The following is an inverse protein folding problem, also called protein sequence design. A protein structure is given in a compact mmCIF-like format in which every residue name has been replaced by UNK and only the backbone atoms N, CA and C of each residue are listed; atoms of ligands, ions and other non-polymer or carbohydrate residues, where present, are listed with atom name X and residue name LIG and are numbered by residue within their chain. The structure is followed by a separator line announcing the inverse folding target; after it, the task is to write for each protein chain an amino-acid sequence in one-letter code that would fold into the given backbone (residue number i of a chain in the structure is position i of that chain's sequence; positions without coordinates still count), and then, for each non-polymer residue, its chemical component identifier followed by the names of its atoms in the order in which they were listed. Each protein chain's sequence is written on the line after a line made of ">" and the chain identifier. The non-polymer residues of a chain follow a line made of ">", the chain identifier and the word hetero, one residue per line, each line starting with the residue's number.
data_IF_381892075613
#
_entry.id   IF_381892075613
#
_cell.length_a   1.000
_cell.length_b   1.000
_cell.length_c   1.000
_cell.angle_alpha   90.00
_cell.angle_beta   90.00
_cell.angle_gamma   90.00
#
_symmetry.space_group_name_H-M   'P 1'
#
loop_
_entity.id
_entity.type
_entity.pdbx_description
1 polymer ?
#
# COMPACT_ATOMS: atom_id res chain seq x y z
N UNK A 1 14.53 -0.62 11.99
CA UNK A 1 14.13 -0.29 10.18
C UNK A 1 13.69 0.87 9.84
N UNK A 2 14.47 1.16 8.45
CA UNK A 2 13.77 2.60 7.72
C UNK A 2 13.00 1.64 7.01
N UNK A 3 12.46 1.66 6.92
CA UNK A 3 11.24 1.55 5.53
C UNK A 3 11.00 2.26 4.80
N UNK A 4 11.12 2.54 3.12
CA UNK A 4 11.21 3.57 2.74
C UNK A 4 10.13 3.20 1.34
N UNK A 5 10.05 2.03 1.07
CA UNK A 5 9.00 1.96 0.08
C UNK A 5 8.33 0.62 0.73
N UNK A 6 7.14 0.71 0.14
CA UNK A 6 6.22 -0.76 0.80
C UNK A 6 5.16 -0.95 -0.65
N UNK A 7 5.19 -2.08 -1.53
CA UNK A 7 4.22 -2.49 -2.57
C UNK A 7 2.96 -3.43 -1.80
N UNK A 8 2.00 -2.72 -1.54
CA UNK A 8 0.63 -3.88 -1.13
C UNK A 8 -0.01 -4.62 -1.80
N UNK A 9 -0.90 -6.10 -2.04
CA UNK A 9 -1.64 -6.25 -2.59
C UNK A 9 -3.02 -6.08 -1.60
N UNK A 10 -3.92 -5.53 -2.25
CA UNK A 10 -4.88 -4.88 -1.23
C UNK A 10 -6.30 -5.55 -1.92
N UNK A 11 -7.33 -5.97 -1.40
CA UNK A 11 -8.64 -6.79 -1.86
C UNK A 11 -9.45 -5.49 -1.06
N UNK A 12 -10.22 -4.79 -1.66
CA UNK A 12 -11.61 -4.41 -0.61
C UNK A 12 -13.03 -4.42 -1.43
N UNK A 13 -13.73 -4.34 -0.74
CA UNK A 13 -15.36 -4.17 -1.80
C UNK A 13 -15.47 -3.06 -2.34
N UNK A 14 -16.22 -3.40 -3.17
CA UNK A 14 -16.18 -2.82 -4.84
C UNK A 14 -16.94 -1.48 -4.57
N UNK A 15 -17.45 -1.07 -3.84
CA UNK A 15 -18.21 0.77 -3.54
C UNK A 15 -17.01 1.24 -1.98
N UNK A 16 -16.74 0.55 -1.46
CA UNK A 16 -16.30 0.99 0.09
C UNK A 16 -15.07 -0.32 0.52
N UNK A 17 -14.14 0.47 1.14
CA UNK A 17 -13.42 1.75 0.83
C UNK A 17 -13.15 1.90 -0.36
N UNK A 18 -13.61 3.45 -0.80
CA UNK A 18 -13.20 3.85 -1.66
C UNK A 18 -11.72 4.46 -1.95
N UNK A 19 -11.12 4.62 -2.93
CA UNK A 19 -9.51 5.21 -3.09
C UNK A 19 -9.21 6.31 -2.19
N UNK A 20 -10.10 7.60 -1.96
CA UNK A 20 -10.22 8.12 -1.86
C UNK A 20 -9.77 8.22 0.18
N UNK A 21 -10.38 7.40 0.54
CA UNK A 21 -10.57 6.97 2.25
C UNK A 21 -9.12 6.13 2.38
N UNK A 22 -8.88 5.66 1.36
CA UNK A 22 -7.65 4.58 1.59
C UNK A 22 -6.69 5.47 1.65
N UNK A 23 -6.54 6.55 0.49
CA UNK A 23 -5.55 7.71 0.37
C UNK A 23 -5.61 8.21 1.48
N UNK A 24 -6.43 8.43 1.83
CA UNK A 24 -5.98 9.62 3.44
C UNK A 24 -5.38 9.12 4.33
N UNK A 25 -6.07 8.15 4.74
CA UNK A 25 -5.70 7.34 5.96
C UNK A 25 -4.31 6.86 5.66
N UNK A 26 -3.64 6.61 4.86
CA UNK A 26 -2.47 5.87 4.77
C UNK A 26 -1.44 7.15 4.49
N UNK A 27 -1.84 8.06 3.99
CA UNK A 27 -0.74 9.48 3.80
C UNK A 27 -0.77 10.45 5.18
N UNK A 28 -1.92 9.95 5.93
CA UNK A 28 -2.36 10.62 7.34
C UNK A 28 -1.00 9.53 8.67
N UNK A 29 -0.53 8.56 7.59
CA UNK A 29 0.68 7.84 8.73
C UNK A 29 2.24 8.26 9.27
N UNK A 30 2.50 8.21 10.16
CA UNK A 30 4.14 9.02 10.10
C UNK A 30 4.51 8.22 9.38
N UNK A 31 5.31 9.42 8.75
CA UNK A 31 7.13 8.42 8.30
C UNK A 31 6.50 8.18 6.32
N UNK A 32 5.30 8.52 6.27
CA UNK A 32 4.46 8.44 4.67
C UNK A 32 4.76 9.65 4.14
N UNK A 33 5.33 9.74 3.20
CA UNK A 33 5.68 11.15 2.14
C UNK A 33 4.78 11.02 0.85
N UNK A 34 4.25 10.02 0.06
CA UNK A 34 3.47 9.82 -0.88
C UNK A 34 2.90 8.63 -0.58
N UNK A 35 2.09 8.35 -1.56
CA UNK A 35 1.03 6.91 -1.54
C UNK A 35 0.70 6.96 -2.82
N UNK A 36 0.26 5.99 -3.80
CA UNK A 36 -0.33 5.65 -5.14
C UNK A 36 -1.04 4.59 -4.76
N UNK A 37 -2.25 4.54 -5.50
CA UNK A 37 -3.23 3.35 -5.37
C UNK A 37 -3.78 2.89 -6.86
N UNK A 38 -3.43 1.68 -7.66
CA UNK A 38 -3.87 1.76 -8.94
C UNK A 38 -4.74 0.52 -8.39
N UNK A 39 -5.97 0.38 -9.30
CA UNK A 39 -6.81 -0.73 -9.36
C UNK A 39 -6.69 -1.81 -9.97
N UNK A 40 -6.16 -3.46 -9.72
CA UNK A 40 -5.40 -4.32 -10.83
C UNK A 40 -6.45 -5.42 -11.00
N UNK A 41 -7.38 -5.21 -10.25
CA UNK A 41 -8.89 -6.28 -11.46
C UNK A 41 -10.10 -5.84 -10.44
N UNK A 42 -11.27 -6.27 -10.87
CA UNK A 42 -12.48 -5.66 -10.57
C UNK A 42 -13.65 -6.72 -10.70
N UNK A 43 -14.04 -7.59 -9.68
CA UNK A 43 -15.05 -8.54 -9.55
C UNK A 43 -16.86 -7.59 -9.39
N UNK A 44 -17.53 -8.25 -9.67
CA UNK A 44 -18.78 -8.52 -9.24
C UNK A 44 -18.98 -7.36 -7.91
N UNK A 45 -18.49 -7.82 -6.94
CA UNK A 45 -18.33 -7.50 -5.81
C UNK A 45 -16.92 -6.89 -4.97
N UNK A 46 -16.00 -7.42 -5.48
CA UNK A 46 -14.42 -7.11 -4.98
C UNK A 46 -13.80 -6.57 -6.08
N UNK A 47 -12.83 -5.27 -5.44
CA UNK A 47 -11.76 -5.11 -5.77
C UNK A 47 -10.29 -5.13 -5.65
N UNK A 48 -9.42 -5.96 -6.21
CA UNK A 48 -7.85 -6.17 -6.03
C UNK A 48 -7.37 -4.49 -6.54
N UNK A 49 -6.46 -3.58 -5.79
CA UNK A 49 -5.95 -2.52 -5.46
C UNK A 49 -3.94 -2.94 -5.24
N UNK A 50 -3.42 -2.10 -5.85
CA UNK A 50 -2.00 -2.38 -5.74
C UNK A 50 -2.08 -0.96 -5.00
N UNK A 51 -1.47 -0.95 -3.98
CA UNK A 51 -0.48 0.06 -2.93
C UNK A 51 0.13 0.47 -2.72
N UNK A 52 1.33 1.36 -3.47
CA UNK A 52 2.33 2.44 -3.31
C UNK A 52 2.81 3.18 -2.24
N UNK A 53 3.45 3.19 -1.42
CA UNK A 53 4.24 4.13 -0.43
C UNK A 53 5.52 4.19 -0.47
N UNK A 54 5.38 5.22 -0.43
CA UNK A 54 6.65 5.63 -0.20
C UNK A 54 6.82 6.85 0.91
N UNK A 55 8.00 6.97 1.70
CA UNK A 55 8.86 7.88 2.79
C UNK A 55 9.91 7.86 3.70
N UNK A 56 10.09 8.05 4.78
CA UNK A 56 11.34 7.94 5.41
C UNK A 56 10.35 7.47 7.11
N UNK A 57 11.62 6.02 7.27
CA UNK A 57 10.74 5.43 8.65
C UNK A 57 9.21 5.08 8.58
N UNK A 58 8.47 4.76 7.78
CA UNK A 58 6.97 4.16 7.49
C UNK A 58 7.36 3.39 8.99
N UNK A 59 5.58 3.81 9.84
CA UNK A 59 4.98 2.61 10.28
C UNK A 59 4.16 1.66 9.65
N UNK A 60 4.50 0.58 9.64
CA UNK A 60 3.82 -0.48 8.47
C UNK A 60 2.36 -1.01 9.19
N UNK A 61 3.18 -0.93 10.84
CA UNK A 61 1.80 -1.49 12.04
C UNK A 61 0.73 -0.11 11.41
N UNK A 62 0.74 0.89 11.64
CA UNK A 62 -0.11 2.05 11.10
C UNK A 62 -0.68 1.51 10.00
N UNK A 63 -0.25 1.69 8.91
CA UNK A 63 -0.65 1.26 7.58
C UNK A 63 -1.48 0.51 7.70
N UNK A 64 -1.25 -0.91 7.86
CA UNK A 64 -2.02 -1.82 7.83
C UNK A 64 -3.42 -1.65 8.38
N UNK A 65 -3.22 -1.36 10.38
CA UNK A 65 -3.83 -1.17 11.18
C UNK A 65 -5.25 0.15 9.78
N UNK A 66 -4.66 1.29 9.91
CA UNK A 66 -4.96 2.31 9.09
C UNK A 66 -6.23 1.33 7.73
N UNK A 67 -5.60 0.53 6.83
CA UNK A 67 -5.98 -0.41 5.85
C UNK A 67 -7.29 -1.17 6.25
N UNK A 68 -7.10 -2.11 7.91
CA UNK A 68 -7.76 -2.78 7.98
C UNK A 68 -8.99 -2.28 8.67
N UNK A 69 -9.12 -0.81 9.27
CA UNK A 69 -10.19 -0.30 9.92
C UNK A 69 -11.16 0.39 9.29
N UNK A 70 -10.92 0.54 7.60
CA UNK A 70 -11.68 1.15 6.85
C UNK A 70 -12.13 -0.18 6.08
N UNK A 71 -12.32 -1.64 6.42
CA UNK A 71 -12.48 -2.14 5.78
C UNK A 71 -11.81 -2.81 4.35
N UNK A 72 -11.05 -2.53 4.31
CA UNK A 72 -10.03 -3.29 3.20
C UNK A 72 -9.09 -4.25 3.88
N UNK A 73 -8.23 -5.52 3.16
CA UNK A 73 -7.98 -6.35 3.58
C UNK A 73 -6.32 -6.61 2.48
N UNK A 74 -4.97 -6.42 3.30
CA UNK A 74 -4.05 -6.45 2.90
C UNK A 74 -3.51 -7.96 2.35
N UNK A 75 -3.76 -8.44 1.17
CA UNK A 75 -3.31 -9.88 1.26
C UNK A 75 -1.48 -10.36 0.77
N UNK A 76 -0.93 -9.59 0.17
CA UNK A 76 0.43 -9.81 0.44
C UNK A 76 1.26 -8.04 0.32
N UNK A 77 2.24 -8.19 0.78
CA UNK A 77 3.32 -7.86 0.46
C UNK A 77 3.88 -7.92 -0.07
N UNK A 78 4.01 -7.69 -1.65
CA UNK A 78 4.82 -7.46 -3.11
C UNK A 78 5.53 -6.76 -3.08
N UNK A 79 6.33 -5.51 -2.61
CA UNK A 79 8.15 -5.12 -2.40
C UNK A 79 8.30 -4.38 -1.23
N UNK A 80 9.10 -4.52 -0.81
CA UNK A 80 9.32 -3.66 0.59
C UNK A 80 11.25 -3.43 0.29
N UNK A 81 11.57 -1.67 0.31
CA UNK A 81 12.58 -1.56 -0.05
C UNK A 81 13.02 -0.54 1.80
N UNK A 82 14.26 -0.99 1.84
CA UNK A 82 14.73 -0.27 3.99
C UNK A 82 15.87 0.22 3.35
N UNK A 83 16.45 0.89 4.17
CA UNK A 83 17.92 1.26 4.81
C UNK A 83 17.91 2.88 4.18
N UNK A 84 18.89 3.50 3.87
CA UNK A 84 19.53 4.70 3.23
C UNK A 84 18.83 5.22 2.13
N UNK A 85 18.87 4.75 0.67
CA UNK A 85 18.51 4.20 -0.56
C UNK A 85 17.38 3.19 -0.98
N UNK A 86 17.22 4.06 -1.63
CA UNK A 86 15.84 3.18 -2.26
C UNK A 86 16.81 2.07 -3.53
N UNK A 87 16.24 1.34 -3.63
CA UNK A 87 16.86 0.19 -4.67
C UNK A 87 15.87 0.31 -5.27
N UNK A 88 15.82 0.27 -6.42
CA UNK A 88 14.89 -0.36 -7.64
C UNK A 88 14.39 -1.69 -7.92
N UNK A 89 13.63 -2.26 -8.05
CA UNK A 89 13.78 -3.60 -8.47
C UNK A 89 14.35 -3.85 -10.02
N UNK A 90 15.15 -4.87 -10.23
CA UNK A 90 15.72 -4.96 -11.19
C UNK A 90 15.33 -6.05 -11.37
N UNK A 91 14.40 -6.20 -12.37
CA UNK A 91 13.17 -6.92 -13.19
C UNK A 91 14.46 -7.84 -14.47
N UNK A 92 14.88 -9.30 -13.97
CA UNK A 92 15.27 -10.55 -14.22
C UNK A 92 14.58 -10.70 -15.39
N UNK A 93 14.94 -10.48 -16.74
CA UNK A 93 14.33 -10.97 -17.60
C UNK A 93 14.30 -12.58 -17.46
N UNK A 94 13.76 -13.36 -17.81
CA UNK A 94 13.63 -14.98 -18.05
C UNK A 94 14.20 -15.33 -19.58
#
# INVERSE_FOLDING_TARGET
>A
MNIRRLILDVGKGINRPTLMELSEIISSVKGVEGVNIIVTDMDIETMGVNITIEGNNINYEQVLKGIEEVGAVVHSIDEIAVGSKLIENIRRDE
#
